data_IF_950478817399
#
_entry.id   IF_950478817399
#
_cell.length_a   1.000
_cell.length_b   1.000
_cell.length_c   1.000
_cell.angle_alpha   90.00
_cell.angle_beta   90.00
_cell.angle_gamma   90.00
#
_symmetry.space_group_name_H-M   'P 1'
#
loop_
_entity.id
_entity.type
_entity.pdbx_description
1 polymer ?
#
# COMPACT_ATOMS: atom_id res chain seq x y z
N UNK A 1 42.36 2.39 -3.96
CA UNK A 1 41.44 1.24 -3.80
C UNK A 1 40.08 2.07 -3.67
N UNK A 2 39.47 2.03 -4.29
CA UNK A 2 37.52 2.76 -3.70
C UNK A 2 37.06 1.58 -3.06
N UNK A 3 36.90 2.38 -1.70
CA UNK A 3 36.61 2.28 -0.07
C UNK A 3 35.19 0.80 -0.21
N UNK A 4 34.38 1.33 -1.35
CA UNK A 4 33.36 0.53 -1.59
C UNK A 4 33.01 -0.04 -3.00
N UNK A 5 32.57 -0.94 -3.47
CA UNK A 5 32.11 -1.58 -4.94
C UNK A 5 30.56 -0.32 -5.22
N UNK A 6 29.63 -0.61 -4.18
CA UNK A 6 28.18 0.59 -4.53
C UNK A 6 27.58 1.27 -3.10
N UNK A 7 27.27 2.11 -4.19
CA UNK A 7 26.48 3.59 -2.86
C UNK A 7 25.00 3.08 -3.40
N UNK A 8 25.05 2.79 -2.11
CA UNK A 8 22.79 2.49 -2.41
C UNK A 8 22.77 3.91 -1.70
N UNK A 9 21.68 4.90 -2.26
CA UNK A 9 21.09 6.19 -1.77
C UNK A 9 19.92 5.69 -0.99
N UNK A 10 19.15 5.60 0.05
CA UNK A 10 18.10 5.30 0.53
C UNK A 10 18.14 4.05 1.53
N UNK A 11 17.92 3.76 2.34
CA UNK A 11 18.15 2.79 3.67
C UNK A 11 16.51 1.73 3.69
N UNK A 12 15.40 2.11 2.70
CA UNK A 12 14.28 1.65 2.69
C UNK A 12 14.08 0.38 1.95
N UNK A 13 13.21 -0.51 1.93
CA UNK A 13 13.46 -1.76 1.51
C UNK A 13 13.99 -1.71 0.37
N UNK A 14 13.49 -1.52 -0.64
CA UNK A 14 14.71 -1.66 -1.99
C UNK A 14 15.61 -1.71 -1.74
N UNK A 15 16.42 -0.37 -1.31
CA UNK A 15 17.92 0.43 -1.26
C UNK A 15 18.62 -1.04 0.11
N UNK A 16 17.93 -1.91 1.25
CA UNK A 16 18.25 -2.66 2.14
C UNK A 16 18.55 -4.30 1.49
N UNK A 17 17.41 -4.61 0.71
CA UNK A 17 17.20 -5.52 -0.18
C UNK A 17 18.00 -5.51 -1.33
N UNK A 18 18.53 -4.49 -2.15
CA UNK A 18 20.00 -4.43 -2.95
C UNK A 18 21.05 -4.24 -2.36
N UNK A 19 21.72 -3.76 -1.23
CA UNK A 19 22.96 -3.73 -0.51
C UNK A 19 22.95 -5.23 0.07
N UNK A 20 22.13 -5.85 0.71
CA UNK A 20 22.06 -7.32 1.21
C UNK A 20 22.18 -8.20 -0.19
N UNK A 21 21.70 -8.35 -1.16
CA UNK A 21 22.24 -9.54 -2.15
C UNK A 21 23.30 -9.33 -2.82
N UNK A 22 23.95 -7.64 -2.89
CA UNK A 22 25.40 -7.63 -3.30
C UNK A 22 26.27 -7.69 -2.28
N UNK A 23 26.14 -7.93 -1.19
CA UNK A 23 27.05 -8.00 0.09
C UNK A 23 27.29 -9.34 0.34
N UNK A 24 26.23 -10.54 -0.03
CA UNK A 24 26.27 -11.98 0.15
C UNK A 24 27.27 -12.76 -1.03
N UNK A 25 26.82 -11.32 -2.03
CA UNK A 25 28.26 -11.67 -3.01
C UNK A 25 29.64 -11.23 -3.00
N UNK A 26 29.79 -10.58 -2.34
CA UNK A 26 30.94 -10.38 -1.82
C UNK A 26 31.51 -8.98 -2.24
N UNK A 27 30.56 -8.29 -2.31
CA UNK A 27 30.62 -6.59 -2.64
C UNK A 27 30.85 -5.94 -1.50
N UNK A 28 31.13 -4.89 -1.59
CA UNK A 28 31.48 -3.83 -0.21
C UNK A 28 30.38 -2.83 -0.33
N UNK A 29 29.38 -2.61 0.05
CA UNK A 29 28.12 -1.60 -0.21
C UNK A 29 27.85 -0.25 1.14
N UNK A 30 27.94 0.61 0.52
CA UNK A 30 28.03 1.41 1.68
C UNK A 30 26.09 2.09 1.14
N UNK A 31 25.23 1.97 2.25
CA UNK A 31 24.40 3.08 2.70
C UNK A 31 24.00 4.08 2.98
N UNK A 32 23.53 4.80 1.95
CA UNK A 32 23.13 6.22 2.68
C UNK A 32 21.99 6.73 2.72
N UNK A 33 21.15 7.37 3.59
CA UNK A 33 20.03 7.37 4.25
C UNK A 33 20.23 8.79 4.65
N UNK A 34 18.66 9.68 4.22
CA UNK A 34 18.73 11.11 4.58
C UNK A 34 18.23 11.28 6.18
N UNK A 35 17.35 10.26 6.27
CA UNK A 35 16.54 10.30 7.81
C UNK A 35 17.49 10.03 8.50
N UNK A 36 16.77 10.20 9.87
CA UNK A 36 17.79 9.47 10.88
C UNK A 36 16.74 7.97 11.63
N UNK A 37 16.91 7.54 10.52
CA UNK A 37 16.36 6.09 10.55
C UNK A 37 16.44 5.28 9.21
N UNK A 38 16.55 4.08 9.42
CA UNK A 38 16.52 3.01 8.68
C UNK A 38 15.27 2.88 8.02
N UNK A 39 15.02 1.83 7.02
CA UNK A 39 13.38 1.07 6.52
C UNK A 39 12.51 2.44 5.70
N UNK A 40 12.92 3.54 5.68
CA UNK A 40 12.46 4.51 4.66
C UNK A 40 10.79 4.51 5.60
N UNK A 41 10.17 4.42 4.47
CA UNK A 41 8.24 4.23 4.64
C UNK A 41 7.67 3.50 5.23
N UNK A 42 8.46 2.18 5.49
CA UNK A 42 7.94 0.74 6.23
C UNK A 42 8.53 1.00 7.31
N UNK A 43 9.12 2.34 8.17
CA UNK A 43 9.46 2.50 9.20
C UNK A 43 8.45 2.32 10.19
N UNK A 44 9.04 1.66 11.55
CA UNK A 44 7.70 1.20 12.46
C UNK A 44 8.72 1.19 13.78
N UNK A 45 8.13 2.34 14.53
CA UNK A 45 8.68 2.06 16.10
C UNK A 45 7.80 1.22 17.10
N UNK A 46 8.48 1.09 18.28
CA UNK A 46 7.31 0.42 19.38
C UNK A 46 6.92 1.27 20.60
N UNK A 47 6.17 1.64 20.87
CA UNK A 47 5.72 2.45 21.60
C UNK A 47 4.14 1.54 22.74
N UNK A 48 4.64 1.82 23.78
CA UNK A 48 3.86 1.13 24.63
C UNK A 48 3.58 -0.21 24.49
N UNK A 49 4.35 -1.02 23.76
CA UNK A 49 4.54 -2.43 23.23
C UNK A 49 3.50 -2.34 21.75
N UNK A 50 3.44 -1.28 21.32
CA UNK A 50 2.64 -1.79 19.67
C UNK A 50 3.49 -1.14 18.90
N UNK A 51 3.40 -1.74 17.96
CA UNK A 51 4.48 -1.60 16.62
C UNK A 51 3.59 -0.35 15.98
N UNK A 52 3.68 0.86 15.61
CA UNK A 52 3.60 2.21 15.04
C UNK A 52 4.16 2.04 14.02
N UNK A 53 3.30 2.22 12.70
CA UNK A 53 3.85 2.38 11.38
C UNK A 53 3.44 3.94 11.56
N UNK A 54 4.85 4.71 11.47
CA UNK A 54 5.08 6.16 10.90
C UNK A 54 4.67 6.84 9.93
N UNK A 55 4.44 6.54 8.68
CA UNK A 55 4.56 6.76 7.73
C UNK A 55 3.10 5.97 6.60
N UNK A 56 2.05 5.70 7.51
CA UNK A 56 1.15 5.09 7.73
C UNK A 56 1.51 3.50 7.32
N UNK A 57 0.04 2.41 7.32
CA UNK A 57 -0.08 1.43 7.54
C UNK A 57 0.61 0.19 5.80
N UNK A 58 1.35 -0.40 6.14
CA UNK A 58 2.14 -1.00 5.17
C UNK A 58 2.12 -2.59 6.04
N UNK A 59 1.04 -3.54 4.90
CA UNK A 59 0.97 -4.51 4.87
C UNK A 59 1.78 -5.13 3.79
N UNK A 60 2.69 -6.29 3.96
CA UNK A 60 3.47 -7.17 3.20
C UNK A 60 2.49 -8.27 2.27
N UNK A 61 2.43 -7.97 0.83
CA UNK A 61 1.56 -9.00 0.47
C UNK A 61 2.37 -9.03 -0.48
N UNK A 62 2.25 -10.80 -1.49
CA UNK A 62 2.71 -11.36 -2.70
C UNK A 62 2.22 -12.90 -3.18
N UNK A 63 1.70 -12.97 -4.38
CA UNK A 63 1.50 -14.26 -4.76
C UNK A 63 2.76 -15.15 -4.71
N UNK A 64 4.19 -14.26 -5.20
CA UNK A 64 5.06 -14.81 -5.06
C UNK A 64 5.81 -15.84 -4.31
N UNK A 65 5.73 -17.02 -4.27
CA UNK A 65 6.74 -18.21 -3.25
C UNK A 65 7.94 -17.60 -2.99
N UNK A 66 8.78 -17.20 -3.65
CA UNK A 66 10.31 -17.10 -4.04
C UNK A 66 10.86 -15.67 -3.28
N UNK A 67 9.52 -14.52 -3.24
CA UNK A 67 9.26 -13.45 -2.38
C UNK A 67 8.96 -13.72 -1.19
N UNK A 68 7.93 -14.39 -1.06
CA UNK A 68 7.69 -14.53 0.85
C UNK A 68 8.77 -15.51 1.41
N UNK A 69 9.30 -16.92 0.82
CA UNK A 69 10.86 -17.21 1.21
C UNK A 69 11.63 -16.58 1.46
N UNK A 70 11.96 -15.38 0.94
CA UNK A 70 13.27 -14.26 0.79
C UNK A 70 13.10 -13.83 2.07
N UNK A 71 11.70 -12.87 2.56
CA UNK A 71 11.57 -11.94 3.30
C UNK A 71 11.25 -12.79 5.31
N UNK A 72 11.31 -13.99 4.75
CA UNK A 72 10.94 -15.03 5.51
C UNK A 72 12.93 -15.33 6.59
N UNK A 73 13.63 -14.86 5.68
CA UNK A 73 15.24 -14.91 6.53
C UNK A 73 15.66 -14.15 7.22
N UNK A 74 14.77 -12.76 7.13
CA UNK A 74 14.63 -11.79 7.99
C UNK A 74 14.02 -11.72 8.78
N UNK A 75 12.66 -12.09 8.92
CA UNK A 75 11.68 -11.72 9.67
C UNK A 75 10.33 -13.20 9.97
N UNK A 76 9.86 -13.24 10.92
CA UNK A 76 8.63 -13.98 10.91
C UNK A 76 7.32 -13.02 10.86
N UNK A 77 6.67 -13.90 9.97
CA UNK A 77 5.34 -12.75 9.76
C UNK A 77 3.74 -13.59 10.44
N UNK A 78 3.49 -12.45 10.73
CA UNK A 78 1.82 -12.85 11.88
C UNK A 78 1.13 -13.13 10.30
N UNK A 79 -0.20 -13.40 10.83
CA UNK A 79 -1.64 -14.34 9.86
C UNK A 79 -2.46 -12.67 9.40
N UNK A 80 -1.66 -11.69 9.82
CA UNK A 80 -2.79 -10.27 9.59
C UNK A 80 -3.44 -10.75 8.10
N UNK A 81 -4.40 -10.28 7.79
CA UNK A 81 -5.41 -10.25 6.94
C UNK A 81 -5.83 -8.69 6.54
N UNK A 82 -5.32 -8.49 5.83
CA UNK A 82 -6.57 -6.84 5.59
C UNK A 82 -7.40 -6.56 5.24
N UNK A 83 -8.72 -6.47 6.02
CA UNK A 83 -9.67 -6.74 6.10
C UNK A 83 -10.63 -5.04 6.18
N UNK A 84 -10.33 -4.13 5.38
CA UNK A 84 -10.37 -2.31 6.14
C UNK A 84 -12.22 -1.98 5.84
N UNK A 85 -12.37 -1.28 7.00
CA UNK A 85 -13.82 -0.85 6.68
C UNK A 85 -13.93 0.79 6.15
N UNK A 86 -15.01 1.25 5.72
CA UNK A 86 -15.46 2.46 5.74
C UNK A 86 -16.52 2.70 6.68
N UNK A 87 -15.98 4.07 7.57
CA UNK A 87 -17.33 4.39 8.42
C UNK A 87 -17.66 5.66 7.82
N UNK A 88 -19.25 5.78 7.34
CA UNK A 88 -20.05 6.83 6.79
C UNK A 88 -21.05 7.10 7.66
N UNK A 89 -21.02 8.73 8.20
CA UNK A 89 -22.15 8.54 9.06
C UNK A 89 -22.51 7.56 9.94
N UNK A 90 -21.34 7.11 10.74
CA UNK A 90 -22.04 6.31 11.67
C UNK A 90 -22.41 4.40 11.26
N UNK A 91 -22.41 4.74 9.86
CA UNK A 91 -22.57 3.06 9.31
C UNK A 91 -21.15 2.31 8.23
N UNK A 92 -21.32 1.28 9.38
CA UNK A 92 -20.12 1.06 8.69
C UNK A 92 -19.82 -0.11 7.59
N UNK A 93 -19.07 -0.36 6.19
CA UNK A 93 -19.11 -0.80 4.99
C UNK A 93 -17.96 -1.37 4.91
N UNK A 94 -18.05 -2.66 4.57
CA UNK A 94 -16.56 -3.42 3.69
C UNK A 94 -16.17 -2.91 2.60
N UNK A 95 -14.83 -2.83 2.63
CA UNK A 95 -13.94 -2.42 1.72
C UNK A 95 -12.84 -3.78 1.13
N UNK A 96 -12.72 -4.08 -0.41
CA UNK A 96 -13.05 -3.33 -1.66
C UNK A 96 -14.75 -3.77 -1.23
N UNK A 97 -15.05 -2.73 -2.88
CA UNK A 97 -16.28 -3.11 -2.84
C UNK A 97 -17.12 -4.27 -3.17
N UNK A 98 -17.70 -5.30 -2.19
CA UNK A 98 -17.83 -6.62 -2.62
C UNK A 98 -19.60 -7.02 -2.23
N UNK A 99 -19.62 -8.51 -1.96
CA UNK A 99 -21.25 -8.39 -2.00
C UNK A 99 -21.91 -8.13 -0.88
N UNK A 100 -20.55 -8.09 0.75
CA UNK A 100 -21.21 -7.78 1.90
C UNK A 100 -21.48 -5.98 2.02
N UNK A 101 -20.70 -5.17 0.71
CA UNK A 101 -21.09 -3.54 0.91
C UNK A 101 -22.11 -3.65 0.35
N UNK A 102 -22.46 -4.21 -0.92
CA UNK A 102 -23.62 -4.26 -1.72
C UNK A 102 -25.00 -4.96 -0.70
N UNK A 103 -24.67 -5.75 -0.29
CA UNK A 103 -26.62 -6.14 1.01
C UNK A 103 -26.42 -4.88 1.40
N UNK A 104 -25.24 -4.69 2.31
CA UNK A 104 -25.54 -3.18 3.50
C UNK A 104 -25.89 -2.03 2.47
N UNK A 105 -25.80 -1.63 1.28
CA UNK A 105 -26.26 -0.37 0.49
C UNK A 105 -27.72 -0.46 0.09
N UNK A 106 -27.65 -1.91 -0.37
CA UNK A 106 -29.00 -1.90 -1.27
C UNK A 106 -30.01 -3.96 -1.23
N UNK A 107 -29.50 -4.29 -0.08
CA UNK A 107 -30.15 -5.65 0.55
C UNK A 107 -29.96 -6.71 -0.43
N UNK A 108 -29.22 -6.69 -1.66
CA UNK A 108 -29.01 -7.68 -2.31
C UNK A 108 -28.07 -8.74 -2.01
N UNK A 109 -28.55 -10.08 -2.67
CA UNK A 109 -27.89 -11.08 -2.06
C UNK A 109 -27.34 -12.13 -2.94
N UNK A 110 -27.38 -11.54 -4.13
CA UNK A 110 -26.65 -12.18 -5.32
C UNK A 110 -25.79 -11.66 -6.23
N UNK A 111 -24.70 -12.14 -7.18
CA UNK A 111 -24.50 -11.01 -7.93
C UNK A 111 -24.84 -10.58 -9.12
N UNK A 112 -25.97 -11.33 -9.45
CA UNK A 112 -27.04 -10.56 -10.84
C UNK A 112 -27.82 -9.25 -9.86
N UNK A 113 -28.21 -9.39 -9.12
CA UNK A 113 -28.69 -8.06 -8.60
C UNK A 113 -27.75 -7.34 -8.05
N UNK A 114 -26.82 -7.64 -7.52
CA UNK A 114 -25.63 -6.34 -7.72
C UNK A 114 -25.54 -5.92 -8.81
N UNK A 115 -24.76 -6.74 -9.93
CA UNK A 115 -24.97 -5.91 -11.14
C UNK A 115 -25.41 -5.05 -11.61
N UNK A 116 -27.40 -5.32 -11.56
CA UNK A 116 -28.29 -5.13 -12.01
C UNK A 116 -28.18 -3.51 -11.27
N UNK A 117 -28.17 -3.59 -10.11
CA UNK A 117 -28.02 -2.43 -9.04
C UNK A 117 -26.99 -1.19 -10.03
N UNK A 118 -26.08 -1.90 -9.96
CA UNK A 118 -24.60 -1.08 -10.33
C UNK A 118 -24.99 -0.73 -11.74
N UNK A 119 -25.77 -1.16 -12.63
CA UNK A 119 -26.09 -0.87 -14.34
C UNK A 119 -27.01 0.73 -13.89
N UNK A 120 -27.89 0.14 -13.18
CA UNK A 120 -29.12 1.00 -12.68
C UNK A 120 -28.87 2.46 -12.28
N UNK A 121 -27.57 2.24 -11.33
CA UNK A 121 -27.02 4.01 -10.89
C UNK A 121 -25.80 4.31 -12.14
N UNK A 122 -25.44 3.29 -12.98
CA UNK A 122 -24.27 4.26 -13.94
C UNK A 122 -25.09 5.15 -14.88
N UNK A 123 -26.54 4.04 -14.81
CA UNK A 123 -27.34 4.71 -16.33
C UNK A 123 -27.33 6.22 -15.83
N UNK A 124 -27.11 6.76 -14.81
CA UNK A 124 -27.20 8.58 -14.53
C UNK A 124 -26.80 9.22 -15.67
N UNK A 125 -25.16 9.27 -16.21
CA UNK A 125 -25.02 9.53 -17.08
C UNK A 125 -24.91 9.24 -18.05
N UNK A 126 -25.74 8.36 -18.53
CA UNK A 126 -26.10 8.28 -20.26
C UNK A 126 -24.76 7.68 -21.01
N UNK A 127 -24.72 7.97 -22.20
CA UNK A 127 -23.91 8.14 -23.19
C UNK A 127 -22.20 8.98 -22.42
N UNK A 128 -22.64 10.06 -21.90
CA UNK A 128 -21.46 10.90 -21.59
C UNK A 128 -19.82 10.54 -21.34
N UNK A 129 -19.42 10.56 -22.01
CA UNK A 129 -17.65 10.29 -21.64
C UNK A 129 -17.44 11.25 -20.05
N UNK A 130 -17.03 10.55 -18.84
CA UNK A 130 -16.59 11.15 -18.30
C UNK A 130 -15.61 12.03 -18.26
N UNK A 131 -16.05 13.24 -17.55
CA UNK A 131 -14.81 14.22 -18.29
C UNK A 131 -14.25 14.49 -16.64
N UNK A 132 -14.60 14.54 -14.96
CA UNK A 132 -13.85 14.37 -13.80
C UNK A 132 -13.89 13.22 -13.27
N UNK A 133 -13.13 12.89 -11.90
CA UNK A 133 -13.23 12.30 -11.32
C UNK A 133 -14.17 11.85 -10.75
N UNK A 134 -15.39 13.23 -10.23
CA UNK A 134 -16.83 12.54 -9.97
C UNK A 134 -17.50 11.44 -11.23
N UNK A 135 -17.72 11.97 -12.35
CA UNK A 135 -17.94 11.55 -13.65
C UNK A 135 -17.64 9.85 -13.76
N UNK A 136 -16.32 9.84 -13.25
CA UNK A 136 -15.74 8.42 -14.02
C UNK A 136 -15.58 7.26 -13.00
N UNK A 137 -15.90 8.24 -11.55
CA UNK A 137 -16.43 6.97 -10.64
C UNK A 137 -17.48 7.10 -10.26
N UNK A 138 -18.59 7.35 -10.52
CA UNK A 138 -20.13 7.04 -11.41
C UNK A 138 -20.17 6.13 -11.41
N UNK A 139 -19.54 6.50 -12.95
CA UNK A 139 -19.62 5.22 -14.27
C UNK A 139 -18.83 3.83 -13.75
N UNK A 140 -17.87 3.82 -13.02
CA UNK A 140 -17.55 2.51 -12.62
C UNK A 140 -18.65 1.80 -11.59
N UNK A 141 -19.11 2.56 -10.85
CA UNK A 141 -19.95 1.62 -9.48
C UNK A 141 -21.11 2.39 -9.03
N UNK A 142 -21.19 3.45 -9.65
CA UNK A 142 -22.52 3.93 -9.31
C UNK A 142 -22.67 4.95 -8.17
N UNK A 143 -23.48 5.92 -8.38
CA UNK A 143 -23.68 7.08 -7.02
C UNK A 143 -23.71 6.52 -5.61
N UNK A 144 -24.38 5.83 -5.33
CA UNK A 144 -24.53 5.39 -3.86
C UNK A 144 -23.01 5.19 -3.37
N UNK A 145 -22.62 4.14 -3.71
CA UNK A 145 -20.78 3.71 -3.75
C UNK A 145 -20.34 4.87 -4.04
N UNK A 146 -20.33 5.95 -4.78
CA UNK A 146 -19.24 7.20 -5.05
C UNK A 146 -19.37 8.39 -3.93
N UNK A 147 -20.92 8.55 -3.81
CA UNK A 147 -21.36 9.60 -3.06
C UNK A 147 -20.59 8.92 -1.17
N UNK A 148 -21.23 7.97 -0.75
CA UNK A 148 -20.83 7.36 0.82
C UNK A 148 -19.38 6.87 0.67
N UNK A 149 -18.48 5.78 -0.19
CA UNK A 149 -17.66 5.58 -0.24
C UNK A 149 -16.22 6.48 -0.36
N UNK A 150 -16.49 6.82 -1.58
CA UNK A 150 -14.99 7.48 -2.43
C UNK A 150 -15.20 8.91 -1.76
N UNK A 151 -16.23 9.57 -2.69
CA UNK A 151 -16.18 11.19 -2.44
C UNK A 151 -15.21 11.54 -1.49
N UNK A 152 -15.97 11.26 -0.23
CA UNK A 152 -14.82 11.71 1.39
C UNK A 152 -13.64 11.63 1.18
N UNK A 153 -13.57 10.53 1.08
CA UNK A 153 -11.73 10.06 1.12
C UNK A 153 -11.56 10.63 0.06
N UNK A 154 -11.45 10.85 -1.51
CA UNK A 154 -10.70 11.32 -2.44
C UNK A 154 -10.60 12.82 -2.03
N UNK A 155 -12.02 13.59 -1.92
CA UNK A 155 -11.75 15.03 -1.74
C UNK A 155 -10.51 15.08 -0.14
N UNK A 156 -10.49 14.06 0.47
CA UNK A 156 -9.19 14.70 1.88
C UNK A 156 -8.36 14.47 1.40
N UNK A 157 -7.99 13.22 0.73
CA UNK A 157 -6.88 13.10 0.40
C UNK A 157 -6.37 14.35 -0.88
N UNK A 158 -6.81 14.49 -1.80
CA UNK A 158 -6.65 16.00 -2.80
C UNK A 158 -6.48 16.94 -2.03
N UNK A 159 -7.48 17.19 -0.98
CA UNK A 159 -8.05 19.00 -0.81
C UNK A 159 -8.61 19.79 -1.50
N UNK A 160 -9.25 18.80 -2.79
CA UNK A 160 -10.28 19.22 -3.69
C UNK A 160 -11.20 18.94 -3.96
N UNK A 161 -12.21 19.53 -4.39
CA UNK A 161 -13.22 18.79 -5.14
C UNK A 161 -12.89 17.68 -6.32
N UNK A 162 -13.81 16.85 -6.31
CA UNK A 162 -14.01 15.29 -7.10
C UNK A 162 -13.74 15.96 -8.26
N UNK A 163 -15.00 16.71 -8.65
CA UNK A 163 -15.50 17.71 -10.10
C UNK A 163 -13.95 18.16 -10.44
N UNK A 164 -13.18 18.45 -9.97
CA UNK A 164 -12.02 19.91 -10.35
C UNK A 164 -11.15 18.24 -10.46
N UNK A 165 -11.06 17.18 -10.54
CA UNK A 165 -10.00 16.18 -10.33
C UNK A 165 -10.07 15.75 -12.26
N UNK A 166 -8.61 15.28 -12.41
CA UNK A 166 -9.19 14.38 -13.92
C UNK A 166 -9.89 13.40 -13.97
N UNK A 167 -10.46 12.83 -14.37
CA UNK A 167 -11.18 11.57 -14.66
C UNK A 167 -10.09 10.09 -14.75
N UNK A 168 -9.40 10.19 -15.32
CA UNK A 168 -7.38 9.43 -15.17
C UNK A 168 -7.34 9.36 -13.38
N UNK A 169 -7.68 9.60 -12.54
CA UNK A 169 -6.76 9.50 -11.86
C UNK A 169 -7.66 7.85 -11.36
N UNK A 170 -8.79 7.79 -11.34
CA UNK A 170 -9.58 6.64 -11.02
C UNK A 170 -9.61 6.24 -12.37
N UNK A 171 -8.96 5.19 -13.21
CA UNK A 171 -9.34 4.48 -14.30
C UNK A 171 -10.40 3.40 -14.16
N UNK A 172 -10.01 2.47 -12.61
CA UNK A 172 -10.82 1.60 -12.39
C UNK A 172 -11.23 1.66 -11.00
N UNK A 173 -12.45 1.39 -10.19
CA UNK A 173 -12.46 0.79 -8.77
C UNK A 173 -12.48 -0.81 -8.79
N UNK A 174 -12.02 -1.65 -8.42
CA UNK A 174 -12.49 -3.03 -8.01
C UNK A 174 -13.54 -3.70 -6.92
N UNK A 175 -14.72 -3.66 -8.14
CA UNK A 175 -15.96 -4.25 -7.92
C UNK A 175 -15.62 -6.16 -7.66
N UNK A 176 -16.19 -6.50 -6.81
CA UNK A 176 -15.80 -8.25 -6.51
C UNK A 176 -17.56 -8.96 -5.82
N UNK A 177 -17.85 -9.49 -6.90
CA UNK A 177 -19.29 -9.99 -6.55
C UNK A 177 -18.89 -11.33 -5.64
N UNK A 178 -18.23 -11.65 -4.60
CA UNK A 178 -18.22 -12.65 -3.74
C UNK A 178 -18.26 -11.60 -2.15
N UNK A 179 -18.46 -12.53 -1.20
CA UNK A 179 -18.42 -12.32 -0.13
C UNK A 179 -16.96 -12.52 0.83
N UNK A 180 -15.75 -12.06 0.22
CA UNK A 180 -14.55 -12.37 0.25
C UNK A 180 -14.18 -11.03 1.28
N UNK A 181 -13.50 -10.41 2.13
CA UNK A 181 -13.58 -9.12 2.54
C UNK A 181 -11.57 -8.72 2.66
N UNK A 182 -11.43 -9.73 2.15
CA UNK A 182 -9.75 -10.05 1.64
C UNK A 182 -9.68 -8.68 0.74
N UNK A 183 -8.81 -7.66 1.74
CA UNK A 183 -8.37 -6.25 0.28
C UNK A 183 -7.18 -7.22 -0.36
N UNK A 184 -6.27 -7.78 -0.54
CA UNK A 184 -5.24 -8.71 -1.09
C UNK A 184 -6.10 -9.53 -1.69
N UNK A 185 -5.93 -9.84 -3.31
CA UNK A 185 -5.91 -11.21 -3.41
C UNK A 185 -4.50 -12.08 -3.72
N UNK A 186 -3.65 -11.86 -3.14
CA UNK A 186 -2.40 -12.71 -3.19
C UNK A 186 -2.33 -13.44 -2.02
N UNK A 187 -1.69 -14.53 -1.93
CA UNK A 187 -1.96 -15.61 -1.10
C UNK A 187 -1.45 -15.83 0.04
N UNK A 188 0.04 -15.00 0.00
CA UNK A 188 0.85 -14.81 1.13
C UNK A 188 0.17 -13.29 1.73
N UNK A 189 0.21 -12.87 2.73
CA UNK A 189 0.32 -11.66 3.54
C UNK A 189 0.31 -11.66 5.12
N UNK A 190 0.97 -10.66 5.39
CA UNK A 190 1.25 -10.59 7.25
C UNK A 190 1.97 -9.02 7.44
N UNK A 191 2.26 -9.16 8.46
CA UNK A 191 2.98 -8.15 8.92
C UNK A 191 3.95 -8.53 10.01
N UNK A 192 5.31 -8.23 9.65
CA UNK A 192 6.49 -8.81 10.69
C UNK A 192 6.64 -8.63 11.99
N UNK A 193 6.42 -9.73 12.57
CA UNK A 193 6.98 -9.75 13.64
C UNK A 193 7.63 -8.95 14.76
N UNK A 194 7.54 -7.76 15.27
CA UNK A 194 8.76 -6.86 16.31
C UNK A 194 8.49 -5.76 14.94
N UNK A 195 8.00 -5.44 13.90
CA UNK A 195 8.29 -4.17 13.15
C UNK A 195 8.93 -4.63 11.85
N UNK A 196 8.55 -3.35 11.03
CA UNK A 196 9.33 -3.93 9.54
C UNK A 196 10.87 -3.39 10.04
N UNK A 197 10.96 -2.19 10.90
CA UNK A 197 12.32 -1.80 11.24
C UNK A 197 13.60 -2.74 11.48
N UNK A 198 13.06 -4.09 12.43
CA UNK A 198 14.09 -4.72 12.56
C UNK A 198 13.91 -5.78 11.44
N UNK A 199 13.20 -6.41 10.71
CA UNK A 199 13.24 -6.71 9.35
C UNK A 199 14.51 -6.03 8.08
N UNK A 200 14.49 -5.01 8.41
CA UNK A 200 15.25 -3.71 7.45
C UNK A 200 16.60 -4.18 8.48
N UNK A 201 16.68 -3.52 9.54
CA UNK A 201 17.99 -4.01 10.60
C UNK A 201 18.91 -5.45 10.16
N UNK A 202 17.54 -6.17 10.37
CA UNK A 202 18.43 -8.12 10.08
C UNK A 202 19.31 -7.90 8.18
N UNK A 203 18.69 -7.46 7.30
CA UNK A 203 18.67 -7.35 6.08
C UNK A 203 20.18 -6.46 5.91
N UNK A 204 20.17 -5.76 6.25
CA UNK A 204 21.63 -4.60 6.89
C UNK A 204 22.66 -5.35 7.44
N UNK A 205 22.39 -5.86 8.61
CA UNK A 205 23.10 -6.70 9.36
C UNK A 205 23.78 -7.75 8.54
N UNK A 206 25.11 -7.28 7.68
CA UNK A 206 26.16 -7.68 7.01
C UNK A 206 27.43 -7.22 6.93
N UNK A 207 28.70 -7.84 7.44
CA UNK A 207 29.75 -7.55 7.34
C UNK A 207 30.42 -6.39 5.99
N UNK A 208 29.79 -6.85 4.97
CA UNK A 208 30.06 -5.91 3.91
C UNK A 208 28.96 -4.57 3.60
N UNK A 209 28.02 -4.31 4.24
CA UNK A 209 27.56 -3.00 4.43
C UNK A 209 27.97 -2.77 5.31
N UNK A 210 27.87 -1.02 5.39
CA UNK A 210 28.35 0.19 6.32
C UNK A 210 27.05 0.88 5.49
N UNK A 211 26.09 1.34 6.31
CA UNK A 211 25.03 2.95 6.95
C UNK A 211 25.15 3.54 7.63
N UNK A 212 25.45 4.60 6.69
CA UNK A 212 25.14 6.31 7.28
C UNK A 212 23.78 7.07 7.40
N UNK A 213 23.46 7.43 8.16
CA UNK A 213 22.08 8.35 8.43
C UNK A 213 22.62 9.95 8.61
N UNK A 214 21.39 10.42 8.32
CA UNK A 214 21.76 11.84 8.28
C UNK A 214 22.25 12.22 6.97
N UNK A 215 22.93 11.69 5.93
CA UNK A 215 23.28 11.74 4.80
C UNK A 215 22.57 12.33 3.90
N UNK A 216 22.44 13.46 3.04
CA UNK A 216 21.46 13.79 1.94
C UNK A 216 23.14 14.03 0.72
N UNK A 217 22.66 12.55 -0.26
CA UNK A 217 23.26 12.82 -1.21
C UNK A 217 23.52 13.95 -2.26
N UNK A 218 22.67 14.43 -2.25
CA UNK A 218 22.69 15.85 -3.28
C UNK A 218 23.63 16.37 -2.61
N UNK A 219 23.72 16.47 -1.50
CA UNK A 219 24.60 17.95 -0.75
C UNK A 219 26.07 16.94 -0.48
N UNK A 220 26.41 16.04 -0.71
CA UNK A 220 27.37 15.33 -0.82
C UNK A 220 28.45 13.98 -1.88
N UNK A 221 27.45 14.47 -2.97
CA UNK A 221 27.76 13.69 -4.03
C UNK A 221 28.92 13.35 -4.72
N UNK A 222 29.46 14.66 -4.41
CA UNK A 222 31.30 14.82 -4.80
C UNK A 222 32.35 13.58 -4.04
N UNK A 223 31.71 13.38 -3.00
CA UNK A 223 32.51 12.48 -1.81
C UNK A 223 32.14 11.12 -2.19
N UNK A 224 31.74 11.20 -3.14
CA UNK A 224 31.62 9.15 -3.42
C UNK A 224 31.78 9.22 -4.51
#
# INVERSE_FOLDING_TARGET
>A
MKPFDYIVVGAGLFGATFAHEAATRGYKVKVIEKRNHIAGNIYTKEVEGIQVHEYGAHIFHTSDKKIWDYVHQFATFNRYTNTPVANFNGEIYNLPFNMNTFNKLWGVVTPQEAEAKIAEQRAVLGDKEPENLEEQAISLVGEDIYYKLIKGYTEKQWGRSATELPAFIIRRLPVRYTYNNNYFNDTYQGIPIGGYTKMIEAMLDHENIEVELNVDFFAKKDEY
#
